data_IF_568217426972
#
_entry.id   IF_568217426972
#
_cell.length_a   1.000
_cell.length_b   1.000
_cell.length_c   1.000
_cell.angle_alpha   90.00
_cell.angle_beta   90.00
_cell.angle_gamma   90.00
#
_symmetry.space_group_name_H-M   'P 1'
#
loop_
_entity.id
_entity.type
_entity.pdbx_description
1 polymer ?
#
# COMPACT_ATOMS: atom_id res chain seq x y z
N UNK A 1 -26.88 29.35 -33.89
CA UNK A 1 -26.42 28.93 -33.06
C UNK A 1 -25.14 28.65 -32.86
N UNK A 2 -25.35 29.65 -31.88
CA UNK A 2 -24.95 30.52 -30.45
C UNK A 2 -24.07 29.30 -29.62
N UNK A 3 -22.59 30.23 -29.21
CA UNK A 3 -21.57 30.32 -27.93
C UNK A 3 -21.91 29.31 -27.24
N UNK A 4 -21.25 28.36 -26.95
CA UNK A 4 -21.20 27.42 -25.58
C UNK A 4 -19.61 27.26 -25.05
N UNK A 5 -18.91 28.54 -24.98
CA UNK A 5 -17.66 28.95 -24.31
C UNK A 5 -17.30 30.24 -23.28
N UNK A 6 -18.91 30.73 -23.00
CA UNK A 6 -18.77 32.36 -22.19
C UNK A 6 -19.30 32.01 -21.47
N UNK A 7 -19.38 31.05 -19.96
CA UNK A 7 -20.32 31.13 -18.77
C UNK A 7 -19.69 30.30 -17.45
N UNK A 8 -18.48 30.29 -17.10
CA UNK A 8 -18.47 29.91 -15.88
C UNK A 8 -17.01 30.89 -15.17
N UNK A 9 -16.67 31.58 -15.47
CA UNK A 9 -16.54 32.94 -14.80
C UNK A 9 -17.77 33.93 -14.57
N UNK A 10 -17.78 34.08 -12.86
CA UNK A 10 -18.26 34.94 -12.05
C UNK A 10 -19.57 35.27 -11.26
N UNK A 11 -19.11 35.50 -10.14
CA UNK A 11 -20.40 35.89 -9.14
C UNK A 11 -21.32 34.46 -8.45
N UNK A 12 -21.48 34.14 -7.27
CA UNK A 12 -21.93 34.17 -6.19
C UNK A 12 -21.00 33.64 -5.17
N UNK A 13 -20.58 34.52 -4.29
CA UNK A 13 -19.98 34.39 -2.61
C UNK A 13 -20.60 35.98 -2.26
N UNK A 14 -21.84 35.48 -1.17
CA UNK A 14 -22.07 36.23 -0.36
C UNK A 14 -24.27 35.75 -0.17
N UNK A 15 -23.74 34.99 1.06
CA UNK A 15 -24.87 35.02 2.28
C UNK A 15 -26.45 34.54 2.31
N UNK A 16 -26.59 33.63 2.71
CA UNK A 16 -28.06 33.54 3.53
C UNK A 16 -28.75 32.37 3.35
N UNK A 17 -30.03 31.70 4.01
CA UNK A 17 -29.56 31.62 5.96
C UNK A 17 -30.38 30.18 6.05
N UNK A 18 -29.09 30.36 7.47
CA UNK A 18 -29.46 28.94 8.33
C UNK A 18 -30.06 27.73 7.97
N UNK A 19 -29.81 26.57 7.62
CA UNK A 19 -30.31 25.32 7.73
C UNK A 19 -30.06 24.27 9.03
N UNK A 20 -31.23 24.24 9.59
CA UNK A 20 -31.44 23.68 11.01
C UNK A 20 -30.59 22.40 10.99
N UNK A 21 -29.69 22.73 12.12
CA UNK A 21 -28.97 21.47 12.80
C UNK A 21 -29.93 19.95 13.26
N UNK A 22 -29.61 18.77 12.88
CA UNK A 22 -30.49 17.66 13.46
C UNK A 22 -29.98 17.89 14.86
N UNK A 23 -30.79 17.07 15.78
CA UNK A 23 -30.64 17.09 17.19
C UNK A 23 -29.58 16.29 17.95
N UNK A 24 -29.17 15.78 18.67
CA UNK A 24 -27.87 15.44 18.88
C UNK A 24 -28.24 14.36 19.94
N UNK A 25 -28.28 12.88 19.50
CA UNK A 25 -28.62 11.61 20.20
C UNK A 25 -27.89 10.79 20.12
N UNK A 26 -26.58 10.56 21.48
CA UNK A 26 -25.76 9.58 21.56
C UNK A 26 -23.87 10.20 21.80
N UNK A 27 -23.89 10.40 22.63
CA UNK A 27 -22.02 10.90 23.21
C UNK A 27 -21.44 10.49 22.07
N UNK A 28 -20.81 11.23 21.07
CA UNK A 28 -18.88 10.37 20.69
C UNK A 28 -18.39 12.02 21.32
N UNK A 29 -16.97 11.50 22.15
CA UNK A 29 -16.69 12.81 22.05
C UNK A 29 -15.90 13.37 20.84
N UNK A 30 -16.55 14.58 20.47
CA UNK A 30 -16.00 15.54 19.20
C UNK A 30 -14.67 15.55 19.12
N UNK A 31 -13.78 14.18 18.43
CA UNK A 31 -12.26 14.98 18.23
C UNK A 31 -12.46 15.98 17.53
N UNK A 32 -11.95 16.41 17.81
CA UNK A 32 -11.40 18.41 17.48
C UNK A 32 -11.18 17.71 15.71
N UNK A 33 -11.75 18.21 14.96
CA UNK A 33 -11.45 17.69 13.49
C UNK A 33 -10.66 18.77 12.74
N UNK A 34 -9.69 19.51 13.67
CA UNK A 34 -9.05 20.87 13.29
C UNK A 34 -7.89 20.76 13.31
N UNK A 35 -7.02 19.59 13.09
CA UNK A 35 -5.37 19.38 13.29
C UNK A 35 -4.62 19.41 11.37
N UNK A 36 -4.66 20.25 11.06
CA UNK A 36 -3.51 20.68 9.59
C UNK A 36 -2.87 20.77 10.30
N UNK A 37 -2.00 20.31 11.41
CA UNK A 37 -1.08 20.59 12.21
C UNK A 37 0.20 19.68 11.98
N UNK A 38 1.34 20.50 11.79
CA UNK A 38 2.53 19.40 10.83
C UNK A 38 3.00 18.68 11.87
N UNK A 39 3.07 17.47 11.49
CA UNK A 39 3.44 16.17 12.35
C UNK A 39 5.33 16.55 12.41
N UNK A 40 5.51 16.29 13.83
CA UNK A 40 6.79 16.60 14.74
C UNK A 40 7.12 15.18 14.20
N UNK A 41 8.63 15.15 13.93
CA UNK A 41 9.16 13.58 13.68
C UNK A 41 9.40 12.69 15.07
N UNK A 42 9.75 13.46 16.17
CA UNK A 42 9.92 12.84 17.43
C UNK A 42 7.97 12.10 18.24
N UNK A 43 6.92 12.41 17.50
CA UNK A 43 5.82 11.52 17.57
C UNK A 43 5.71 10.89 17.34
N UNK A 44 6.37 10.37 16.51
CA UNK A 44 5.81 9.26 15.20
C UNK A 44 6.52 7.65 15.76
N UNK A 45 5.87 6.88 16.08
CA UNK A 45 6.10 5.83 16.78
C UNK A 45 5.40 4.52 15.86
N UNK A 46 6.81 4.13 15.54
CA UNK A 46 5.75 2.27 14.77
C UNK A 46 4.69 1.32 15.23
N UNK A 47 4.64 1.25 16.11
CA UNK A 47 2.83 0.52 17.12
C UNK A 47 2.17 1.89 18.05
N UNK A 48 0.84 1.81 18.13
CA UNK A 48 0.81 2.98 19.08
C UNK A 48 0.80 3.99 18.98
N UNK A 49 1.28 4.30 17.39
CA UNK A 49 1.64 6.06 17.59
C UNK A 49 -0.09 7.02 17.71
N UNK A 50 0.07 8.29 17.73
CA UNK A 50 -1.20 8.79 17.80
C UNK A 50 -0.99 10.23 16.75
N UNK A 51 0.47 9.61 15.82
CA UNK A 51 0.63 11.25 14.91
C UNK A 51 -0.21 11.24 13.46
N UNK A 52 -0.52 12.14 12.99
CA UNK A 52 -1.43 12.04 11.74
C UNK A 52 -0.40 10.95 10.53
N UNK A 53 -0.86 9.52 10.87
CA UNK A 53 -0.22 8.64 9.95
C UNK A 53 -0.78 8.66 8.19
N UNK A 54 -1.46 10.08 7.90
CA UNK A 54 -2.00 10.71 6.60
C UNK A 54 -0.64 11.40 5.56
N UNK A 55 0.56 12.23 6.76
CA UNK A 55 1.65 13.06 6.73
C UNK A 55 2.40 12.06 6.45
N UNK A 56 3.41 11.58 5.29
CA UNK A 56 3.98 11.13 4.97
C UNK A 56 5.62 11.93 6.04
N UNK A 57 5.48 12.83 5.68
CA UNK A 57 6.68 13.56 6.05
C UNK A 57 6.21 14.15 7.59
N UNK A 58 7.29 14.57 8.50
CA UNK A 58 9.08 14.45 8.70
C UNK A 58 9.38 12.65 8.58
N UNK A 59 10.44 12.44 7.77
CA UNK A 59 10.63 10.83 8.28
C UNK A 59 11.32 10.75 9.72
N UNK A 60 10.75 9.96 10.54
CA UNK A 60 11.70 9.63 11.25
C UNK A 60 12.11 7.92 11.41
N UNK A 61 12.06 7.16 10.38
CA UNK A 61 12.41 6.08 10.22
C UNK A 61 13.01 6.02 8.78
N UNK A 62 14.24 6.84 8.90
CA UNK A 62 14.70 6.90 7.71
C UNK A 62 15.01 5.05 6.99
N UNK A 63 15.62 4.28 8.01
CA UNK A 63 15.79 3.06 6.81
C UNK A 63 15.11 2.34 6.42
N UNK A 64 13.52 2.56 6.56
CA UNK A 64 12.15 2.04 5.77
C UNK A 64 12.08 2.68 4.65
N UNK A 65 12.25 3.95 4.51
CA UNK A 65 11.91 5.02 3.30
C UNK A 65 13.38 3.99 2.51
N UNK A 66 14.67 4.09 2.89
CA UNK A 66 15.34 3.58 2.04
C UNK A 66 15.05 2.13 1.87
N UNK A 67 14.68 1.16 2.35
CA UNK A 67 14.17 -0.36 1.76
C UNK A 67 13.12 0.28 0.92
N UNK A 68 12.21 0.96 0.55
CA UNK A 68 11.18 1.55 -0.28
C UNK A 68 11.91 1.70 -1.42
N UNK A 69 13.03 2.60 -1.43
CA UNK A 69 13.57 3.09 -2.75
C UNK A 69 14.30 1.85 -3.07
N UNK A 70 15.27 1.57 -2.03
CA UNK A 70 15.60 0.08 -2.86
C UNK A 70 14.67 -1.30 -3.15
N UNK A 71 13.29 -1.18 -3.16
CA UNK A 71 12.73 -2.42 -3.24
C UNK A 71 11.82 -1.69 -4.49
N UNK A 72 11.44 -0.66 -4.99
CA UNK A 72 11.12 0.33 -6.12
C UNK A 72 12.29 0.06 -7.05
N UNK A 73 13.89 -0.01 -6.86
CA UNK A 73 15.03 0.24 -8.06
C UNK A 73 14.72 -1.34 -8.32
N UNK A 74 14.52 -2.48 -7.53
CA UNK A 74 14.84 -3.77 -7.99
C UNK A 74 13.24 -4.14 -8.73
N UNK A 75 12.77 -3.60 -9.20
CA UNK A 75 11.29 -3.66 -10.28
C UNK A 75 12.10 -5.04 -11.40
N UNK A 76 10.97 -5.98 -11.46
CA UNK A 76 11.23 -6.90 -12.51
C UNK A 76 9.88 -7.57 -12.35
N UNK A 77 9.60 -8.34 -13.47
CA UNK A 77 8.30 -8.76 -14.24
C UNK A 77 8.39 -10.40 -14.48
N UNK A 78 7.99 -10.94 -14.13
CA UNK A 78 8.10 -12.50 -14.88
C UNK A 78 8.11 -12.99 -16.55
N UNK A 79 7.39 -12.14 -17.19
CA UNK A 79 7.27 -12.26 -18.17
C UNK A 79 8.49 -11.75 -18.84
N UNK A 80 9.47 -11.21 -18.92
CA UNK A 80 11.08 -10.49 -18.94
C UNK A 80 12.18 -11.98 -18.78
N UNK A 81 11.41 -12.76 -18.64
CA UNK A 81 12.66 -14.16 -18.11
C UNK A 81 12.08 -14.98 -18.80
N UNK A 82 12.85 -15.64 -20.24
CA UNK A 82 12.86 -16.36 -21.24
C UNK A 82 12.83 -18.20 -20.45
N UNK A 83 11.66 -18.51 -20.50
CA UNK A 83 11.58 -19.89 -20.50
C UNK A 83 11.22 -21.05 -21.03
N UNK A 84 11.91 -21.18 -22.10
CA UNK A 84 11.77 -21.90 -23.75
C UNK A 84 12.79 -23.12 -23.38
N UNK A 85 14.07 -22.88 -22.68
CA UNK A 85 14.94 -24.01 -22.46
C UNK A 85 14.49 -24.79 -21.71
N UNK A 86 13.85 -24.34 -20.55
CA UNK A 86 13.27 -25.04 -19.52
C UNK A 86 12.10 -25.81 -19.55
N UNK A 87 10.93 -25.27 -20.26
CA UNK A 87 9.73 -25.88 -20.97
C UNK A 87 10.56 -27.36 -21.94
N UNK A 88 11.40 -27.03 -22.66
CA UNK A 88 11.93 -28.03 -23.22
C UNK A 88 12.40 -29.59 -22.51
N UNK A 89 13.34 -28.51 -21.84
CA UNK A 89 13.79 -29.76 -20.41
C UNK A 89 12.73 -30.48 -19.28
N UNK A 90 11.66 -29.71 -18.99
CA UNK A 90 10.47 -30.39 -18.08
C UNK A 90 9.64 -30.96 -19.27
N UNK A 91 9.44 -31.10 -20.63
CA UNK A 91 8.83 -32.19 -21.37
C UNK A 91 9.71 -33.43 -22.02
N UNK A 92 11.37 -33.36 -21.89
CA UNK A 92 12.06 -34.30 -21.88
C UNK A 92 11.88 -35.60 -21.04
N UNK A 93 11.62 -36.56 -21.32
CA UNK A 93 11.15 -37.64 -20.82
C UNK A 93 12.71 -38.14 -20.33
N UNK A 94 14.04 -38.12 -20.49
CA UNK A 94 15.30 -37.81 -20.31
C UNK A 94 15.96 -36.56 -19.60
N UNK A 95 14.97 -35.83 -20.05
CA UNK A 95 15.95 -34.75 -19.44
C UNK A 95 16.05 -34.65 -17.89
N UNK A 96 15.40 -34.44 -16.61
CA UNK A 96 15.47 -34.63 -15.39
C UNK A 96 14.95 -36.21 -15.10
N UNK A 97 15.28 -36.58 -13.84
CA UNK A 97 15.21 -37.65 -13.38
C UNK A 97 13.98 -37.58 -12.12
N UNK A 98 13.36 -38.51 -11.67
CA UNK A 98 12.20 -38.52 -10.91
C UNK A 98 12.18 -37.35 -9.62
N UNK A 99 13.69 -37.68 -9.04
CA UNK A 99 13.78 -37.39 -8.03
C UNK A 99 14.33 -35.82 -7.78
N UNK A 100 14.86 -35.09 -9.38
CA UNK A 100 14.79 -33.88 -9.32
C UNK A 100 13.22 -33.11 -9.92
N UNK A 101 12.17 -33.97 -10.37
CA UNK A 101 10.90 -33.06 -11.05
C UNK A 101 10.29 -33.49 -9.82
N UNK A 102 10.48 -34.21 -8.50
CA UNK A 102 10.23 -34.06 -7.20
C UNK A 102 10.40 -33.11 -6.61
N UNK A 103 11.96 -32.58 -6.14
CA UNK A 103 11.78 -31.66 -5.60
C UNK A 103 11.14 -29.83 -6.32
N UNK A 104 11.13 -30.21 -7.56
CA UNK A 104 10.72 -28.85 -8.21
C UNK A 104 9.32 -29.19 -8.19
N UNK A 105 8.57 -30.04 -8.18
CA UNK A 105 6.82 -30.07 -8.31
C UNK A 105 6.47 -29.62 -6.62
N UNK A 106 7.47 -30.26 -5.32
CA UNK A 106 6.89 -29.63 -4.16
C UNK A 106 7.47 -28.38 -3.57
N UNK A 107 8.59 -27.58 -4.03
CA UNK A 107 8.89 -26.44 -4.13
C UNK A 107 8.02 -25.25 -4.94
N UNK A 108 7.94 -25.92 -6.04
CA UNK A 108 6.20 -24.98 -6.41
C UNK A 108 5.17 -25.04 -5.84
N UNK A 109 4.43 -26.31 -5.85
CA UNK A 109 3.83 -26.47 -4.75
C UNK A 109 3.58 -25.19 -3.50
N UNK A 110 4.43 -25.29 -2.65
CA UNK A 110 4.38 -24.63 -1.62
C UNK A 110 4.48 -23.11 -1.61
N UNK A 111 5.24 -22.37 -2.49
CA UNK A 111 5.49 -20.92 -2.94
C UNK A 111 4.30 -20.69 -3.76
N UNK A 112 3.40 -21.36 -4.49
CA UNK A 112 2.40 -21.00 -5.51
C UNK A 112 1.22 -19.98 -4.23
N UNK A 113 1.38 -20.81 -2.92
CA UNK A 113 0.47 -20.04 -1.94
C UNK A 113 0.99 -19.29 -0.78
N UNK A 114 2.20 -19.94 -0.68
CA UNK A 114 3.31 -19.29 0.75
C UNK A 114 3.42 -17.64 0.19
N UNK A 115 3.62 -16.95 -0.23
CA UNK A 115 3.57 -15.88 -1.03
C UNK A 115 1.88 -14.86 -1.20
N UNK A 116 0.97 -15.66 -1.32
CA UNK A 116 -0.49 -15.51 -0.88
C UNK A 116 -0.52 -14.91 0.60
N UNK A 117 -0.22 -16.14 1.47
CA UNK A 117 0.11 -15.96 2.64
C UNK A 117 0.34 -14.67 3.56
N UNK A 118 2.01 -14.67 3.08
CA UNK A 118 2.44 -13.82 3.57
C UNK A 118 1.98 -12.45 3.12
N UNK A 119 1.55 -12.25 1.63
CA UNK A 119 1.21 -10.88 1.70
C UNK A 119 -0.40 -10.10 2.15
N UNK A 120 -1.25 -11.75 2.38
CA UNK A 120 -2.58 -11.43 3.51
C UNK A 120 -2.22 -11.10 4.84
N UNK A 121 -1.19 -11.51 5.39
CA UNK A 121 -0.83 -11.39 6.49
C UNK A 121 0.16 -9.93 6.82
N UNK A 122 0.83 -9.14 5.82
CA UNK A 122 0.96 -7.67 5.78
C UNK A 122 -0.08 -7.22 5.77
N UNK A 123 -1.04 -7.31 4.27
CA UNK A 123 -2.19 -6.49 4.68
C UNK A 123 -3.52 -6.60 5.91
N UNK A 124 -3.84 -7.89 5.79
CA UNK A 124 -4.91 -7.78 6.69
C UNK A 124 -4.03 -7.91 8.32
N UNK A 125 -3.03 -8.25 8.52
CA UNK A 125 -2.50 -8.55 10.44
C UNK A 125 -1.54 -7.64 10.27
N UNK A 126 -0.84 -7.35 9.42
CA UNK A 126 0.51 -6.15 10.09
C UNK A 126 0.08 -4.36 9.70
N UNK A 127 -0.50 -4.41 8.80
CA UNK A 127 -0.45 -2.92 8.02
C UNK A 127 -1.48 -2.13 8.68
N UNK A 128 -2.26 -2.65 9.89
CA UNK A 128 -3.44 -1.85 10.66
C UNK A 128 -2.48 -1.49 12.03
N UNK A 129 -1.78 -2.57 12.60
CA UNK A 129 -0.98 -1.77 13.68
C UNK A 129 0.35 -0.94 13.36
N UNK A 130 0.72 -1.11 12.51
CA UNK A 130 2.00 -0.17 12.04
C UNK A 130 1.24 1.47 11.91
N UNK A 131 1.80 1.98 12.86
CA UNK A 131 1.23 3.52 12.91
C UNK A 131 2.69 4.70 11.90
N UNK A 132 3.73 4.34 11.95
CA UNK A 132 4.25 5.04 10.63
C UNK A 132 4.40 4.63 9.58
N UNK A 133 4.16 6.22 8.51
CA UNK A 133 3.58 6.30 7.23
C UNK A 133 4.76 5.74 6.16
N UNK A 134 6.20 6.01 6.72
CA UNK A 134 7.03 5.63 6.13
C UNK A 134 6.89 4.36 6.34
N UNK A 135 6.95 3.51 7.39
CA UNK A 135 6.91 2.15 7.18
C UNK A 135 5.39 1.13 6.28
N UNK A 136 4.68 1.89 7.05
CA UNK A 136 3.29 1.71 5.64
C UNK A 136 3.89 1.83 4.05
N UNK A 137 4.37 2.80 3.87
CA UNK A 137 4.82 2.89 2.34
C UNK A 137 5.60 1.36 1.72
N UNK A 138 6.48 1.10 2.77
CA UNK A 138 7.25 -0.07 2.14
C UNK A 138 6.69 -1.12 2.11
N UNK A 139 5.52 -1.32 3.56
CA UNK A 139 4.98 -2.55 3.42
C UNK A 139 3.84 -2.40 2.34
N UNK A 140 3.39 -1.90 1.65
CA UNK A 140 2.24 -1.51 0.34
C UNK A 140 3.63 -1.98 -1.11
N UNK A 141 4.91 -1.60 -0.75
CA UNK A 141 5.52 -2.30 -2.01
C UNK A 141 5.53 -3.34 -1.81
N UNK A 142 6.36 -4.21 -0.39
CA UNK A 142 6.20 -5.87 -0.20
C UNK A 142 5.60 -6.35 -0.07
N UNK A 143 3.83 -5.61 -0.13
CA UNK A 143 2.86 -6.55 -0.33
C UNK A 143 2.42 -6.76 -2.29
N UNK A 144 3.52 -5.88 -2.61
CA UNK A 144 3.23 -5.55 -4.22
C UNK A 144 4.40 -6.59 -4.80
N UNK A 145 5.37 -6.82 -4.60
CA UNK A 145 6.64 -7.74 -4.70
C UNK A 145 6.22 -9.29 -4.23
#
# INVERSE_FOLDING_TARGET
MLSFEENLRKESILNGPLAMRPEHVGGIEETDMNSFERVRAEDKRIINGHADVNQLVPFKYQWAWDKYLAACANHWMPQEIQMSRDIALWKDPKGLTEDERRIVKRNLGFFVTADSLAANNIVLGTYRHITAPECRQYMLRQAFE
#
